data_IF_887310974884
#
_entry.id   IF_887310974884
#
_cell.length_a   1.000
_cell.length_b   1.000
_cell.length_c   1.000
_cell.angle_alpha   90.00
_cell.angle_beta   90.00
_cell.angle_gamma   90.00
#
_symmetry.space_group_name_H-M   'P 1'
#
loop_
_entity.id
_entity.type
_entity.pdbx_description
1 polymer ?
#
# COMPACT_ATOMS: atom_id res chain seq x y z
N UNK A 1 10.42 28.04 6.92
CA UNK A 1 10.23 26.86 7.00
C UNK A 1 12.31 26.72 6.72
N UNK A 2 13.07 26.67 7.39
CA UNK A 2 14.52 26.40 7.42
C UNK A 2 14.99 24.89 6.28
N UNK A 3 15.07 24.63 5.51
CA UNK A 3 15.81 23.52 4.20
C UNK A 3 16.64 22.86 5.34
N UNK A 4 16.41 21.94 5.75
CA UNK A 4 17.07 20.80 6.18
C UNK A 4 18.05 20.28 4.59
N UNK A 5 18.91 21.23 4.47
CA UNK A 5 19.41 20.93 3.50
C UNK A 5 20.47 19.77 2.85
N UNK A 6 20.00 19.01 2.02
CA UNK A 6 21.14 17.74 2.14
C UNK A 6 22.71 18.05 1.69
N UNK A 7 23.29 17.77 2.78
CA UNK A 7 24.71 17.65 2.28
C UNK A 7 24.98 16.24 1.98
N UNK A 8 25.19 15.55 0.96
CA UNK A 8 25.64 14.44 0.06
C UNK A 8 26.85 14.84 0.82
N UNK A 9 27.53 13.75 1.87
CA UNK A 9 29.12 13.43 1.43
C UNK A 9 29.51 11.88 0.47
N UNK A 10 30.10 13.42 -0.45
CA UNK A 10 30.99 12.94 -1.22
C UNK A 10 32.09 12.41 -0.43
N UNK A 11 32.54 10.78 -0.79
CA UNK A 11 33.96 10.98 -0.05
C UNK A 11 34.47 10.48 -1.59
N UNK A 12 35.66 11.28 -1.23
CA UNK A 12 36.67 11.69 -1.80
C UNK A 12 38.04 10.32 -1.51
N UNK A 13 38.53 9.79 -2.58
CA UNK A 13 39.64 9.07 -1.99
C UNK A 13 40.95 9.26 -2.26
N UNK A 14 41.45 9.73 -1.06
CA UNK A 14 42.75 10.02 -1.22
C UNK A 14 43.41 8.64 -0.34
N UNK A 15 44.62 8.34 -0.95
CA UNK A 15 46.01 7.08 -0.48
C UNK A 15 46.44 7.35 0.76
N UNK A 16 46.36 6.74 1.83
CA UNK A 16 47.40 5.93 2.36
C UNK A 16 46.53 4.92 3.33
N UNK A 17 48.24 4.06 2.98
CA UNK A 17 49.74 3.56 3.35
C UNK A 17 49.13 2.62 4.53
N UNK A 18 50.15 1.25 4.03
CA UNK A 18 50.02 -0.11 4.61
C UNK A 18 50.62 0.11 5.96
N UNK A 19 49.80 -0.87 6.74
CA UNK A 19 50.14 -1.49 8.33
C UNK A 19 49.70 -2.51 8.95
N UNK A 20 50.10 -3.50 8.68
CA UNK A 20 49.73 -4.67 9.47
C UNK A 20 49.54 -5.06 10.48
N UNK A 21 48.59 -4.45 11.32
CA UNK A 21 48.68 -4.82 13.00
C UNK A 21 47.45 -6.21 12.93
N UNK A 22 47.74 -6.96 13.96
CA UNK A 22 47.07 -8.38 14.02
C UNK A 22 46.20 -7.69 15.43
N UNK A 23 44.88 -8.04 15.39
CA UNK A 23 44.19 -8.35 16.54
C UNK A 23 43.31 -9.35 17.01
N UNK A 24 43.92 -10.06 18.32
CA UNK A 24 42.87 -10.76 18.56
C UNK A 24 41.36 -10.97 18.45
N UNK A 25 41.42 -12.60 18.33
CA UNK A 25 39.90 -12.93 18.24
C UNK A 25 39.94 -13.24 19.69
N UNK A 26 38.53 -12.57 20.42
CA UNK A 26 37.94 -12.56 21.49
C UNK A 26 36.58 -13.82 21.58
N UNK A 27 37.25 -14.74 21.67
CA UNK A 27 35.55 -15.86 21.62
C UNK A 27 35.09 -15.96 22.95
N UNK A 28 33.22 -14.96 22.42
CA UNK A 28 32.60 -15.33 23.23
C UNK A 28 31.70 -16.50 23.42
N UNK A 29 31.49 -17.13 24.28
CA UNK A 29 30.99 -18.10 24.86
C UNK A 29 29.52 -17.98 25.32
N UNK A 30 28.27 -18.12 24.44
CA UNK A 30 27.35 -17.59 24.74
C UNK A 30 26.53 -19.09 25.75
N UNK A 31 26.32 -18.85 26.74
CA UNK A 31 25.53 -20.06 27.54
C UNK A 31 24.03 -19.37 27.10
N UNK A 32 23.29 -20.34 26.61
CA UNK A 32 22.03 -20.74 26.60
C UNK A 32 21.56 -21.17 27.91
N UNK A 33 20.42 -20.55 28.68
CA UNK A 33 19.43 -21.13 29.10
C UNK A 33 18.38 -21.10 28.54
N UNK A 34 17.73 -22.72 29.04
CA UNK A 34 16.46 -22.89 28.43
C UNK A 34 15.67 -22.86 29.68
N UNK A 35 14.46 -22.03 29.73
CA UNK A 35 13.43 -21.79 30.33
C UNK A 35 12.30 -23.03 29.68
N UNK A 36 11.73 -23.68 30.09
CA UNK A 36 10.62 -24.51 29.86
C UNK A 36 9.38 -23.88 30.18
N UNK A 37 8.86 -23.94 29.13
CA UNK A 37 6.94 -22.95 29.31
C UNK A 37 5.89 -24.45 29.11
N UNK A 38 5.64 -24.54 30.37
CA UNK A 38 4.44 -25.21 30.54
C UNK A 38 3.06 -24.71 30.20
N UNK A 39 1.99 -25.57 29.66
CA UNK A 39 0.88 -25.94 29.40
C UNK A 39 0.20 -25.71 30.38
N UNK A 40 -0.97 -25.00 30.55
CA UNK A 40 -1.99 -25.22 30.96
C UNK A 40 -3.42 -24.90 30.22
N UNK A 41 -4.06 -26.00 30.05
CA UNK A 41 -5.53 -26.04 28.74
C UNK A 41 -6.46 -25.90 29.83
N UNK A 42 -6.92 -24.58 30.07
CA UNK A 42 -8.99 -24.37 30.57
C UNK A 42 -9.73 -24.68 29.61
N UNK A 43 -10.70 -25.55 30.06
CA UNK A 43 -12.05 -25.86 29.57
C UNK A 43 -12.78 -24.62 29.12
N UNK A 44 -13.80 -24.25 28.33
CA UNK A 44 -14.76 -23.41 28.45
C UNK A 44 -15.86 -24.00 27.97
N UNK A 45 -16.87 -23.86 29.14
CA UNK A 45 -18.29 -24.86 29.03
C UNK A 45 -18.77 -23.73 28.25
N UNK A 46 -20.00 -24.57 27.74
CA UNK A 46 -21.15 -24.03 26.30
C UNK A 46 -21.83 -23.50 27.37
N UNK A 47 -22.60 -22.88 27.81
CA UNK A 47 -23.71 -22.01 27.95
C UNK A 47 -24.84 -21.37 27.10
N UNK A 48 -26.02 -22.70 26.92
CA UNK A 48 -26.97 -22.28 26.01
C UNK A 48 -28.00 -21.36 26.69
N UNK A 49 -28.42 -20.31 26.38
CA UNK A 49 -29.38 -19.76 26.52
C UNK A 49 -31.15 -19.97 26.69
N UNK A 50 -31.88 -19.56 27.68
CA UNK A 50 -32.79 -19.94 27.96
C UNK A 50 -33.67 -19.15 27.15
N UNK A 51 -35.05 -19.96 26.99
CA UNK A 51 -36.00 -19.81 25.94
C UNK A 51 -36.85 -18.96 26.73
N UNK A 52 -37.65 -18.02 26.36
CA UNK A 52 -38.47 -17.38 27.36
C UNK A 52 -39.77 -16.77 26.54
N UNK A 53 -40.98 -17.49 27.76
CA UNK A 53 -42.39 -18.00 26.62
C UNK A 53 -42.75 -16.50 27.15
N UNK A 54 -43.40 -15.90 26.26
CA UNK A 54 -44.50 -14.56 25.88
C UNK A 54 -46.01 -15.02 26.64
N UNK A 55 -46.66 -14.42 27.33
CA UNK A 55 -47.54 -14.69 27.99
C UNK A 55 -48.70 -13.60 27.77
N UNK A 56 -49.83 -13.87 26.72
CA UNK A 56 -50.91 -13.21 26.09
C UNK A 56 -51.44 -12.88 27.08
N UNK A 57 -52.20 -11.93 27.64
CA UNK A 57 -53.32 -11.36 28.35
C UNK A 57 -53.13 -9.78 28.05
N UNK A 58 -54.16 -8.67 28.31
CA UNK A 58 -55.55 -9.02 28.25
C UNK A 58 -56.44 -7.76 28.42
N UNK A 59 -57.34 -7.34 27.85
CA UNK A 59 -57.76 -6.10 27.87
C UNK A 59 -58.24 -5.05 28.84
N UNK A 60 -58.24 -3.82 29.38
CA UNK A 60 -58.70 -3.28 30.35
C UNK A 60 -58.72 -1.35 29.69
N UNK A 61 -59.74 -1.12 29.51
CA UNK A 61 -60.24 0.01 29.38
C UNK A 61 -60.18 1.28 30.43
N UNK A 62 -59.55 2.32 29.79
CA UNK A 62 -59.36 3.39 31.22
C UNK A 62 -59.64 4.92 30.04
N UNK A 63 -59.13 6.40 30.23
CA UNK A 63 -60.63 7.18 29.47
C UNK A 63 -59.90 8.23 28.71
N UNK A 64 -60.65 8.38 27.81
CA UNK A 64 -60.71 9.65 27.25
C UNK A 64 -59.68 10.84 27.93
N UNK A 65 -58.59 11.58 27.51
CA UNK A 65 -58.01 12.27 28.32
C UNK A 65 -57.98 13.25 26.38
N UNK A 66 -58.12 14.73 26.67
CA UNK A 66 -58.00 14.90 25.28
C UNK A 66 -56.50 15.23 24.69
N UNK A 67 -56.17 14.72 23.39
CA UNK A 67 -54.83 14.74 23.05
C UNK A 67 -54.61 16.89 22.63
N UNK A 68 -53.33 16.91 23.21
CA UNK A 68 -52.91 18.05 22.96
C UNK A 68 -52.45 18.42 21.36
N UNK A 69 -53.19 19.43 20.58
CA UNK A 69 -52.86 19.38 19.33
C UNK A 69 -51.35 19.15 19.16
N UNK A 70 -51.26 18.02 17.96
CA UNK A 70 -49.93 17.65 17.84
C UNK A 70 -49.61 18.51 16.27
N UNK A 71 -48.93 19.04 16.60
CA UNK A 71 -47.95 20.09 15.32
C UNK A 71 -47.68 18.68 13.93
N UNK A 72 -48.05 18.96 12.96
CA UNK A 72 -47.38 18.13 12.11
C UNK A 72 -45.77 17.65 12.22
N UNK A 73 -45.21 16.35 12.78
CA UNK A 73 -44.26 16.59 12.44
C UNK A 73 -43.63 16.60 11.17
N UNK A 74 -42.91 17.37 10.97
CA UNK A 74 -41.69 17.83 9.98
C UNK A 74 -41.33 16.15 9.46
N UNK A 75 -41.22 15.94 8.13
CA UNK A 75 -41.25 14.92 7.60
C UNK A 75 -39.00 14.93 7.63
N UNK A 76 -38.55 13.52 8.40
CA UNK A 76 -37.07 13.62 8.47
C UNK A 76 -36.55 13.86 7.28
N UNK A 77 -35.69 15.45 7.67
CA UNK A 77 -35.05 15.94 6.47
C UNK A 77 -33.78 14.17 5.74
N UNK A 78 -34.64 13.96 4.63
CA UNK A 78 -33.98 12.87 3.74
C UNK A 78 -32.19 13.82 3.89
N UNK A 79 -31.23 13.08 4.46
CA UNK A 79 -29.96 13.57 4.34
C UNK A 79 -29.62 13.31 2.63
N UNK A 80 -28.96 14.21 2.13
CA UNK A 80 -28.43 14.11 0.56
C UNK A 80 -27.52 12.74 0.39
N UNK A 81 -27.56 12.16 0.08
CA UNK A 81 -26.32 10.96 -0.44
C UNK A 81 -25.41 11.89 -0.92
N UNK A 82 -24.12 12.50 -0.29
CA UNK A 82 -22.90 12.60 -0.91
C UNK A 82 -22.15 11.74 -1.58
N UNK A 83 -21.92 11.96 -2.56
CA UNK A 83 -21.23 11.01 -4.16
C UNK A 83 -19.81 11.70 -3.77
N UNK A 84 -19.15 10.84 -3.23
CA UNK A 84 -17.81 10.64 -3.42
C UNK A 84 -16.70 10.33 -4.14
N UNK A 85 -15.77 11.41 -4.70
CA UNK A 85 -14.53 10.67 -5.56
C UNK A 85 -13.78 9.91 -4.84
N UNK A 86 -12.92 8.82 -5.41
CA UNK A 86 -11.62 8.40 -5.38
C UNK A 86 -10.63 8.88 -6.59
N UNK A 87 -9.39 9.18 -5.76
CA UNK A 87 -8.20 9.91 -6.28
C UNK A 87 -7.25 8.82 -5.90
N UNK A 88 -6.45 8.37 -6.70
CA UNK A 88 -4.96 7.82 -6.42
C UNK A 88 -4.12 9.20 -6.91
N UNK A 89 -3.34 9.37 -5.24
CA UNK A 89 -2.38 10.69 -5.52
C UNK A 89 -1.15 10.75 -6.33
N UNK A 90 -0.68 9.23 -6.19
CA UNK A 90 0.71 8.61 -7.53
C UNK A 90 0.46 9.69 -8.71
N UNK A 91 -0.73 9.67 -9.37
CA UNK A 91 -1.33 10.17 -11.00
C UNK A 91 -0.06 11.62 -10.47
N UNK A 92 -0.66 12.56 -9.18
CA UNK A 92 -0.14 13.89 -9.41
C UNK A 92 1.22 13.95 -8.82
N UNK A 93 1.57 13.05 -8.35
CA UNK A 93 3.23 12.57 -7.91
C UNK A 93 3.50 11.22 -7.50
N UNK A 94 4.06 10.20 -8.20
CA UNK A 94 4.72 9.07 -7.92
C UNK A 94 4.79 8.84 -6.17
N UNK A 95 5.54 9.61 -5.53
CA UNK A 95 5.98 9.70 -4.17
C UNK A 95 4.38 9.48 -3.44
N UNK A 96 2.93 9.97 -3.57
CA UNK A 96 2.54 10.03 -2.54
C UNK A 96 1.74 8.94 -3.33
N UNK A 97 2.05 7.82 -2.55
CA UNK A 97 1.91 6.29 -3.05
C UNK A 97 0.33 5.36 -2.33
N UNK A 98 -0.61 6.56 -1.95
CA UNK A 98 -1.88 6.06 -1.49
C UNK A 98 -3.28 6.30 -2.80
N UNK A 99 -4.03 6.19 -2.06
CA UNK A 99 -5.68 6.43 -2.79
C UNK A 99 -6.69 6.63 -1.88
N UNK A 100 -7.81 7.42 -2.10
CA UNK A 100 -8.63 8.23 -0.67
C UNK A 100 -9.43 8.56 -1.35
N UNK A 101 -11.32 8.86 -0.78
CA UNK A 101 -11.96 9.52 -1.49
C UNK A 101 -11.88 10.81 -0.75
N UNK A 102 -12.54 11.54 -1.85
CA UNK A 102 -12.84 13.49 -1.37
C UNK A 102 -13.98 13.42 -2.04
N UNK A 103 -14.47 14.49 -1.56
CA UNK A 103 -15.73 14.91 -1.86
C UNK A 103 -15.70 16.01 -3.29
N UNK A 104 -17.07 15.10 -3.82
CA UNK A 104 -17.18 15.18 -5.37
C UNK A 104 -16.94 16.56 -6.24
N UNK A 105 -16.64 17.70 -5.42
CA UNK A 105 -16.23 18.97 -6.40
C UNK A 105 -14.89 19.88 -6.20
N UNK A 106 -14.20 18.89 -5.15
CA UNK A 106 -13.07 19.64 -4.61
C UNK A 106 -11.96 18.32 -5.62
N UNK A 107 -10.68 19.67 -5.66
CA UNK A 107 -9.77 19.29 -6.93
C UNK A 107 -8.83 18.75 -5.94
N UNK A 108 -7.66 18.21 -6.73
CA UNK A 108 -6.19 17.87 -6.08
C UNK A 108 -4.99 18.69 -7.02
N UNK A 109 -4.22 19.11 -6.85
CA UNK A 109 -2.96 19.83 -7.49
C UNK A 109 -1.77 19.64 -6.38
N UNK A 110 -0.64 19.03 -7.12
CA UNK A 110 1.06 18.85 -6.83
C UNK A 110 1.37 20.39 -6.78
N UNK A 111 2.21 20.68 -5.16
CA UNK A 111 2.94 22.00 -5.56
C UNK A 111 4.34 21.80 -5.72
N UNK A 112 4.79 21.99 -7.02
CA UNK A 112 6.39 21.72 -6.41
C UNK A 112 7.01 22.22 -5.81
N UNK A 113 6.73 22.97 -5.60
CA UNK A 113 8.05 24.63 -4.75
C UNK A 113 8.17 24.37 -3.31
N UNK A 114 7.22 22.89 -3.01
CA UNK A 114 7.42 22.60 -1.43
C UNK A 114 6.76 21.31 -1.48
N UNK A 115 6.80 20.63 -2.90
CA UNK A 115 6.76 18.53 -2.73
C UNK A 115 5.50 18.26 -2.27
N UNK A 116 3.88 19.77 -2.36
CA UNK A 116 3.55 18.80 -1.29
C UNK A 116 2.09 18.74 -2.64
N UNK A 117 0.95 18.00 -1.47
CA UNK A 117 -0.58 17.87 -2.76
C UNK A 117 -1.07 18.68 -1.63
N UNK A 118 -2.23 19.37 -2.38
CA UNK A 118 -3.62 20.16 -2.08
C UNK A 118 -4.88 19.59 -2.29
N UNK A 119 -5.47 19.66 -1.23
CA UNK A 119 -6.70 18.92 -1.51
C UNK A 119 -8.08 20.49 -0.98
N UNK A 120 -8.13 21.16 -2.32
CA UNK A 120 -9.31 21.90 -2.07
C UNK A 120 -10.64 22.36 -3.19
N UNK A 121 -11.16 23.00 -2.46
CA UNK A 121 -12.76 23.30 -2.92
C UNK A 121 -12.67 24.62 -3.52
N UNK A 122 -13.20 24.74 -4.85
CA UNK A 122 -12.56 25.91 -5.95
C UNK A 122 -14.06 26.79 -5.66
N UNK A 123 -14.95 27.08 -4.49
CA UNK A 123 -15.63 27.47 -4.03
C UNK A 123 -15.51 28.28 -2.89
N UNK A 124 -14.61 27.66 -2.49
CA UNK A 124 -14.28 28.14 -1.00
C UNK A 124 -13.24 29.83 -0.93
N UNK A 125 -13.86 30.57 -0.35
CA UNK A 125 -13.53 31.82 0.03
C UNK A 125 -11.31 31.71 0.18
N UNK A 126 -11.46 32.79 -0.93
CA UNK A 126 -9.98 33.37 -0.75
C UNK A 126 -9.34 33.43 -2.33
N UNK A 127 -9.82 33.54 -3.26
CA UNK A 127 -9.91 34.44 -4.70
C UNK A 127 -8.48 33.66 -5.12
N UNK A 128 -7.60 32.40 -4.75
CA UNK A 128 -6.64 31.81 -5.47
C UNK A 128 -6.95 30.46 -4.80
N UNK A 129 -6.68 29.91 -5.68
CA UNK A 129 -6.51 28.35 -5.20
C UNK A 129 -5.76 27.85 -4.02
N UNK A 130 -4.59 28.96 -3.92
CA UNK A 130 -3.73 28.66 -2.68
C UNK A 130 -4.37 28.68 -1.51
N UNK A 131 -5.40 29.63 -1.36
CA UNK A 131 -6.10 29.92 -0.20
C UNK A 131 -7.40 29.14 0.28
N UNK A 132 -7.54 28.32 -0.98
CA UNK A 132 -8.97 27.03 -0.53
C UNK A 132 -8.47 25.94 -0.21
N UNK A 133 -7.23 25.22 -0.28
CA UNK A 133 -7.42 23.98 0.71
C UNK A 133 -7.90 23.87 2.02
N UNK A 134 -8.49 22.83 1.84
CA UNK A 134 -8.89 21.83 2.72
C UNK A 134 -7.98 21.12 3.42
N UNK A 135 -7.90 20.05 3.45
CA UNK A 135 -6.37 19.09 3.08
C UNK A 135 -5.19 19.41 2.70
N UNK A 136 -3.77 19.69 3.05
CA UNK A 136 -2.67 19.86 2.85
C UNK A 136 -2.05 18.44 2.95
N UNK A 137 -1.12 17.91 2.19
CA UNK A 137 -0.45 16.64 2.48
C UNK A 137 1.05 16.68 2.24
N UNK A 138 2.15 16.39 2.88
CA UNK A 138 2.99 16.44 2.63
C UNK A 138 3.67 15.04 3.05
N UNK A 139 5.61 15.02 2.35
CA UNK A 139 6.25 13.72 3.08
C UNK A 139 7.29 14.51 3.33
N UNK A 140 7.90 13.47 4.14
CA UNK A 140 9.21 13.49 5.25
C UNK A 140 9.74 12.07 4.91
N UNK A 141 11.02 12.02 5.19
CA UNK A 141 11.72 11.31 5.52
C UNK A 141 12.56 11.18 7.03
N UNK A 142 12.39 9.88 7.89
CA UNK A 142 13.03 10.11 9.07
C UNK A 142 12.81 8.71 9.29
N UNK A 143 13.41 8.24 11.13
CA UNK A 143 13.70 7.11 11.69
C UNK A 143 12.47 6.86 12.35
N UNK A 144 12.00 7.87 13.06
CA UNK A 144 10.81 8.24 14.25
C UNK A 144 9.96 9.66 13.50
N UNK A 145 9.32 9.57 14.29
CA UNK A 145 8.10 10.59 13.92
C UNK A 145 9.00 11.80 14.81
N UNK A 146 8.57 12.96 14.09
CA UNK A 146 9.41 14.52 14.14
C UNK A 146 8.49 14.86 15.08
N UNK A 147 9.27 15.86 15.94
CA UNK A 147 8.31 17.05 16.73
C UNK A 147 8.83 17.96 16.42
N UNK A 148 8.18 19.33 16.20
CA UNK A 148 8.45 20.65 14.97
C UNK A 148 8.80 21.38 16.39
N UNK A 149 10.07 21.62 16.30
CA UNK A 149 10.27 23.05 17.42
C UNK A 149 9.91 24.56 17.13
N UNK A 150 9.65 24.69 16.06
CA UNK A 150 8.56 26.26 15.28
C UNK A 150 7.28 26.09 15.64
N UNK A 151 6.57 24.94 16.24
CA UNK A 151 4.69 24.52 16.53
C UNK A 151 5.06 24.96 18.07
N UNK A 152 3.58 25.99 18.71
CA UNK A 152 3.75 24.62 19.98
C UNK A 152 2.76 24.02 19.62
N UNK A 153 2.64 22.63 20.39
CA UNK A 153 2.03 21.18 20.88
C UNK A 153 1.03 21.54 22.07
N UNK A 154 -0.02 21.64 21.62
CA UNK A 154 -1.30 21.22 22.74
C UNK A 154 -1.90 20.28 22.81
N UNK A 155 -1.90 19.03 21.85
CA UNK A 155 -1.81 17.96 22.42
C UNK A 155 -1.12 16.80 21.43
N UNK A 156 -0.60 15.48 21.84
CA UNK A 156 0.16 14.72 21.07
C UNK A 156 -0.59 13.43 21.41
N UNK A 157 -0.87 12.72 20.23
CA UNK A 157 -2.15 11.74 20.62
C UNK A 157 -1.36 10.27 19.54
N UNK A 158 -1.02 9.42 20.26
CA UNK A 158 -0.24 8.04 19.30
C UNK A 158 -1.84 7.29 19.00
N UNK A 159 -2.19 6.79 17.41
CA UNK A 159 -3.18 5.53 16.95
C UNK A 159 -2.62 4.78 15.83
N UNK A 160 -3.30 4.08 15.36
CA UNK A 160 -3.32 3.84 14.24
C UNK A 160 -4.15 3.92 12.83
N UNK A 161 -3.93 4.04 11.78
CA UNK A 161 -4.52 4.23 10.53
C UNK A 161 -4.49 2.79 9.62
N UNK A 162 -5.68 2.01 9.96
CA UNK A 162 -4.82 0.78 9.29
C UNK A 162 -4.53 0.20 10.67
N UNK A 163 -3.16 0.05 9.60
CA UNK A 163 -2.20 -1.24 10.30
C UNK A 163 -1.14 -0.03 10.65
N UNK A 164 -1.35 1.03 9.70
CA UNK A 164 -0.21 2.28 10.27
C UNK A 164 -0.17 3.00 11.13
N UNK A 165 1.32 2.78 12.00
CA UNK A 165 1.45 3.89 12.99
C UNK A 165 0.94 5.08 13.10
N UNK A 166 0.51 6.41 13.72
CA UNK A 166 0.18 7.33 13.64
C UNK A 166 0.50 8.12 14.81
N UNK A 167 0.48 9.77 14.41
CA UNK A 167 0.39 10.70 15.72
C UNK A 167 -0.62 11.75 15.07
N UNK A 168 -1.29 12.02 15.71
CA UNK A 168 -2.18 12.98 15.85
C UNK A 168 -1.96 14.09 16.69
N UNK A 169 -1.79 15.15 15.96
CA UNK A 169 -0.91 16.53 17.24
C UNK A 169 -1.97 17.97 16.94
N UNK A 170 -2.81 18.34 17.69
CA UNK A 170 -3.23 19.83 17.97
C UNK A 170 -2.08 21.08 17.95
N UNK A 171 -1.95 21.73 17.02
CA UNK A 171 -0.61 22.84 16.93
C UNK A 171 -0.73 23.69 16.69
N UNK A 172 0.08 24.88 16.63
CA UNK A 172 -0.19 26.53 16.09
C UNK A 172 1.43 26.67 15.99
N UNK A 173 1.61 27.60 14.82
CA UNK A 173 3.27 27.97 14.41
C UNK A 173 3.38 29.18 15.58
N UNK A 174 4.45 28.90 16.00
CA UNK A 174 4.89 30.14 17.07
C UNK A 174 5.03 31.21 16.35
N UNK A 175 4.59 32.52 17.58
CA UNK A 175 4.94 33.24 16.84
C UNK A 175 5.78 34.05 16.21
N UNK A 176 7.17 33.71 16.92
CA UNK A 176 8.12 34.07 16.99
C UNK A 176 8.70 33.47 15.59
N UNK A 177 8.18 32.63 14.87
CA UNK A 177 8.65 32.05 13.63
C UNK A 177 7.80 33.02 12.43
N UNK A 178 8.67 32.44 11.05
CA UNK A 178 8.26 33.42 10.05
C UNK A 178 7.19 32.27 9.99
N UNK A 179 6.17 33.11 8.94
CA UNK A 179 4.75 31.90 8.20
C UNK A 179 5.68 31.27 7.52
N UNK A 180 4.50 30.03 7.00
CA UNK A 180 4.96 28.41 6.50
C UNK A 180 4.89 29.28 4.68
N UNK A 181 5.89 29.40 4.07
CA UNK A 181 5.78 30.07 2.77
C UNK A 181 5.18 28.85 1.94
N UNK A 182 4.33 29.16 1.11
CA UNK A 182 3.79 28.17 -0.08
C UNK A 182 2.46 27.17 0.27
N UNK A 183 2.47 27.56 1.69
CA UNK A 183 1.35 26.68 2.49
C UNK A 183 -0.05 27.86 2.68
N UNK A 184 -0.60 27.11 3.16
CA UNK A 184 -2.46 27.56 3.02
C UNK A 184 -1.93 28.07 4.43
N UNK A 185 -3.09 29.24 4.64
CA UNK A 185 -2.68 30.40 5.30
C UNK A 185 -2.79 30.08 6.83
N UNK A 186 -4.34 29.44 7.06
CA UNK A 186 -4.41 28.51 8.23
C UNK A 186 -3.30 27.44 8.47
N UNK A 187 -2.40 27.06 7.92
CA UNK A 187 -1.33 26.17 8.49
C UNK A 187 -0.64 27.35 9.47
N UNK A 188 -0.45 28.27 9.26
CA UNK A 188 -0.05 29.29 10.73
C UNK A 188 -1.02 29.34 11.90
N UNK A 189 -2.12 29.27 11.55
CA UNK A 189 -3.08 29.26 13.03
C UNK A 189 -3.32 27.91 13.29
N UNK A 190 -3.99 27.77 14.35
CA UNK A 190 -3.98 26.29 15.03
C UNK A 190 -4.60 25.40 14.76
N UNK A 191 -4.15 24.41 14.40
CA UNK A 191 -4.85 23.20 13.63
C UNK A 191 -4.18 21.96 14.28
N UNK A 192 -5.05 21.25 13.32
CA UNK A 192 -4.46 19.34 13.74
C UNK A 192 -4.02 19.00 12.39
N UNK A 193 -2.77 18.03 12.82
CA UNK A 193 -1.64 17.56 11.76
C UNK A 193 -1.99 15.86 12.23
N UNK A 194 -2.11 14.87 11.70
CA UNK A 194 -1.67 13.73 11.42
C UNK A 194 -0.71 13.31 10.85
N UNK A 195 0.27 12.63 11.20
CA UNK A 195 1.33 11.67 10.30
C UNK A 195 1.53 10.68 10.31
N UNK A 196 1.30 9.88 9.66
CA UNK A 196 1.27 8.67 9.37
C UNK A 196 2.22 7.95 9.05
N UNK A 197 3.14 6.63 9.27
CA UNK A 197 4.18 6.05 9.33
C UNK A 197 3.96 5.15 7.53
N UNK A 198 3.90 5.50 6.65
CA UNK A 198 3.93 4.56 5.64
C UNK A 198 4.80 3.33 5.16
N UNK A 199 6.27 3.01 5.79
CA UNK A 199 6.67 1.94 5.82
C UNK A 199 7.40 1.82 7.45
N UNK A 200 7.66 0.43 7.48
CA UNK A 200 8.99 0.04 8.64
C UNK A 200 10.42 0.02 7.99
N UNK A 201 10.45 0.05 6.81
CA UNK A 201 12.22 0.00 6.52
C UNK A 201 12.81 1.54 6.82
N UNK A 202 13.72 1.68 7.47
CA UNK A 202 14.29 2.72 8.06
C UNK A 202 15.78 3.46 7.09
N UNK A 203 15.33 5.03 6.84
CA UNK A 203 14.49 5.51 6.82
C UNK A 203 12.92 5.57 6.32
N UNK A 204 12.10 5.73 7.21
CA UNK A 204 10.96 5.50 7.03
C UNK A 204 10.48 6.55 6.02
N UNK A 205 9.22 6.44 5.45
CA UNK A 205 8.81 8.00 4.89
C UNK A 205 7.34 8.11 5.90
N UNK A 206 6.96 8.85 5.94
CA UNK A 206 5.83 9.64 6.73
C UNK A 206 5.35 10.22 5.89
N UNK A 207 3.86 10.12 5.64
CA UNK A 207 2.95 11.45 5.44
C UNK A 207 2.36 12.06 6.00
N UNK A 208 2.27 13.89 6.20
CA UNK A 208 1.69 14.51 6.93
C UNK A 208 0.51 14.99 6.59
N UNK A 209 -0.87 15.01 7.22
CA UNK A 209 -1.69 14.92 6.52
C UNK A 209 -2.54 16.53 7.63
N UNK A 210 -2.57 17.58 7.32
CA UNK A 210 -3.09 19.03 7.79
C UNK A 210 -4.25 18.93 7.20
N UNK A 211 -5.12 19.35 8.08
CA UNK A 211 -6.82 19.77 7.51
C UNK A 211 -7.23 21.54 8.18
N UNK A 212 -8.02 22.10 7.23
CA UNK A 212 -8.80 23.54 7.70
C UNK A 212 -9.39 23.25 9.09
N UNK A 213 -9.29 23.68 9.88
CA UNK A 213 -10.45 23.65 11.02
C UNK A 213 -11.65 23.78 10.17
N UNK A 214 -12.01 24.63 9.57
CA UNK A 214 -13.50 24.57 8.99
C UNK A 214 -13.89 23.23 7.88
N UNK A 215 -13.09 23.15 7.70
CA UNK A 215 -13.32 21.15 7.01
C UNK A 215 -13.93 20.81 7.81
N UNK A 216 -13.96 20.99 8.95
CA UNK A 216 -14.32 19.69 10.13
C UNK A 216 -14.05 18.74 10.54
N UNK A 217 -13.87 17.82 11.63
CA UNK A 217 -13.03 16.62 12.13
C UNK A 217 -13.64 15.41 11.31
N UNK A 218 -15.22 15.35 11.21
CA UNK A 218 -15.93 14.17 10.72
C UNK A 218 -15.54 14.24 9.39
N UNK A 219 -15.25 14.70 8.50
CA UNK A 219 -14.97 14.93 6.95
C UNK A 219 -13.41 14.22 6.87
N UNK A 220 -12.65 15.22 7.54
CA UNK A 220 -11.36 14.65 7.81
C UNK A 220 -11.27 13.51 8.15
N UNK A 221 -11.85 12.41 9.33
CA UNK A 221 -12.06 11.32 9.36
C UNK A 221 -12.12 10.48 8.11
N UNK A 222 -13.21 10.96 7.91
CA UNK A 222 -13.85 10.50 6.65
C UNK A 222 -12.76 9.79 5.27
N UNK A 223 -12.38 10.60 5.14
CA UNK A 223 -11.02 10.91 4.24
C UNK A 223 -9.63 9.78 4.67
N UNK A 224 -9.33 9.95 6.15
CA UNK A 224 -7.97 9.57 6.66
C UNK A 224 -8.90 7.88 6.99
N UNK A 225 -9.83 7.65 7.05
CA UNK A 225 -10.59 6.28 6.94
C UNK A 225 -10.74 5.32 5.19
N UNK A 226 -10.47 6.37 4.45
CA UNK A 226 -11.01 6.00 3.33
C UNK A 226 -9.34 5.56 2.66
N UNK A 227 -7.98 6.01 3.54
CA UNK A 227 -7.11 5.91 3.04
C UNK A 227 -6.88 4.27 2.15
N UNK A 228 -5.82 4.10 1.23
CA UNK A 228 -5.30 2.98 0.92
C UNK A 228 -4.05 3.13 0.74
N UNK A 229 -3.11 2.79 1.23
CA UNK A 229 -1.16 2.56 1.00
C UNK A 229 -1.04 1.46 0.17
N UNK A 230 -0.39 1.99 -0.52
CA UNK A 230 0.04 0.63 -1.76
C UNK A 230 1.10 -0.32 -1.59
N UNK A 231 1.50 -0.49 -0.52
CA UNK A 231 2.12 -1.55 0.23
C UNK A 231 1.30 -2.10 1.36
N UNK A 232 -0.09 -2.07 1.04
CA UNK A 232 -0.86 -2.46 2.18
C UNK A 232 -1.78 -4.12 1.15
N UNK A 233 -2.51 -4.79 1.67
CA UNK A 233 -3.10 -5.88 1.19
C UNK A 233 -4.27 -5.25 0.41
N UNK A 234 -4.93 -4.26 1.38
CA UNK A 234 -6.12 -3.66 0.10
C UNK A 234 -5.84 -3.29 -1.21
N UNK A 235 -4.45 -3.15 -1.56
CA UNK A 235 -4.10 -2.02 -2.93
C UNK A 235 -3.55 -3.60 -3.50
N UNK A 236 -3.20 -4.43 -3.47
CA UNK A 236 -3.15 -5.47 -4.39
C UNK A 236 -4.43 -5.76 -5.13
N UNK A 237 -3.62 -6.14 -6.44
CA UNK A 237 -4.58 -6.46 -7.63
C UNK A 237 -4.19 -7.38 -8.53
N UNK A 238 -5.16 -8.29 -8.61
CA UNK A 238 -4.67 -9.49 -9.88
C UNK A 238 -4.08 -8.59 -10.98
N UNK A 239 -2.96 -9.71 -11.36
CA UNK A 239 -1.99 -9.26 -12.83
C UNK A 239 -3.19 -9.69 -13.76
N UNK A 240 -4.30 -10.40 -13.86
CA UNK A 240 -5.33 -10.19 -15.50
C UNK A 240 -6.17 -10.40 -14.77
N UNK A 241 -7.20 -9.48 -15.52
CA UNK A 241 -8.76 -9.66 -15.20
C UNK A 241 -9.43 -10.35 -16.14
N UNK A 242 -10.46 -11.41 -15.84
CA UNK A 242 -10.82 -12.09 -14.60
C UNK A 242 -10.01 -12.65 -13.36
N UNK A 243 -9.65 -12.90 -12.32
CA UNK A 243 -8.44 -13.31 -11.48
C UNK A 243 -8.94 -15.06 -12.07
N UNK A 244 -10.34 -15.42 -11.90
CA UNK A 244 -10.92 -16.52 -11.45
C UNK A 244 -10.59 -17.65 -12.65
N UNK A 245 -10.03 -19.24 -11.87
CA UNK A 245 -9.64 -19.87 -12.74
C UNK A 245 -8.69 -19.73 -13.70
N UNK A 246 -7.19 -19.30 -13.59
CA UNK A 246 -6.52 -19.08 -14.39
C UNK A 246 -5.16 -19.65 -13.88
N UNK A 247 -5.19 -19.73 -12.54
CA UNK A 247 -4.00 -21.02 -12.19
C UNK A 247 -4.51 -22.18 -11.98
N UNK A 248 -4.38 -22.85 -13.26
CA UNK A 248 -4.74 -24.21 -13.32
C UNK A 248 -3.83 -25.29 -13.50
N UNK A 249 -2.63 -25.14 -14.28
CA UNK A 249 -1.70 -25.63 -14.75
C UNK A 249 -0.40 -25.52 -13.04
N UNK A 250 0.36 -24.39 -13.44
CA UNK A 250 1.59 -24.61 -12.67
C UNK A 250 1.12 -23.13 -11.15
N UNK A 251 0.94 -23.70 -10.42
CA UNK A 251 0.67 -23.23 -9.04
C UNK A 251 2.31 -22.82 -8.83
N UNK A 252 2.24 -21.80 -7.46
CA UNK A 252 3.75 -21.23 -6.80
C UNK A 252 4.12 -23.13 -5.72
N UNK A 253 5.52 -23.59 -5.67
CA UNK A 253 6.01 -24.53 -5.24
C UNK A 253 5.87 -25.78 -5.84
N UNK A 254 4.67 -25.92 -7.00
CA UNK A 254 4.47 -27.18 -8.04
C UNK A 254 6.25 -27.60 -7.91
N UNK A 255 6.10 -29.04 -7.60
CA UNK A 255 7.57 -29.82 -7.95
C UNK A 255 7.15 -30.44 -9.14
N UNK A 256 8.06 -30.24 -10.14
CA UNK A 256 8.20 -30.36 -12.03
C UNK A 256 9.52 -31.42 -12.09
N UNK A 257 8.88 -32.55 -13.01
CA UNK A 257 10.06 -33.06 -13.97
C UNK A 257 9.49 -32.97 -15.44
N UNK A 258 10.55 -33.25 -16.21
CA UNK A 258 10.07 -33.78 -17.59
C UNK A 258 9.33 -34.45 -17.75
N UNK A 259 8.80 -35.24 -16.64
CA UNK A 259 7.80 -36.42 -16.88
C UNK A 259 6.63 -35.99 -16.51
N UNK A 260 6.51 -35.49 -15.25
CA UNK A 260 5.34 -35.48 -14.81
C UNK A 260 4.79 -33.75 -14.56
N UNK A 261 5.71 -32.82 -15.59
CA UNK A 261 4.70 -31.46 -15.74
C UNK A 261 3.35 -31.58 -15.91
N UNK A 262 2.81 -30.66 -15.78
CA UNK A 262 1.26 -30.86 -16.24
C UNK A 262 1.21 -30.21 -17.42
N UNK A 263 2.00 -29.22 -18.31
CA UNK A 263 2.64 -29.01 -19.08
C UNK A 263 3.61 -29.54 -19.74
N UNK A 264 3.48 -30.05 -21.12
CA UNK A 264 4.87 -30.44 -22.33
C UNK A 264 4.65 -30.32 -23.54
N UNK A 265 5.77 -29.93 -24.27
CA UNK A 265 7.56 -30.61 -23.66
C UNK A 265 7.60 -29.83 -21.80
N UNK A 266 8.41 -30.28 -20.96
CA UNK A 266 8.71 -29.43 -20.15
C UNK A 266 10.27 -29.54 -20.38
N UNK A 267 11.22 -28.75 -19.84
CA UNK A 267 12.51 -28.75 -19.73
C UNK A 267 13.22 -28.36 -18.66
N UNK A 268 12.68 -28.24 -17.70
CA UNK A 268 13.07 -27.84 -16.21
C UNK A 268 12.70 -29.02 -15.06
N UNK A 269 13.46 -29.01 -14.23
CA UNK A 269 12.76 -29.98 -12.78
C UNK A 269 13.12 -29.18 -11.66
N UNK A 270 12.45 -29.37 -10.93
CA UNK A 270 12.18 -27.97 -9.75
C UNK A 270 11.08 -27.86 -9.26
N UNK A 271 11.04 -27.21 -8.17
CA UNK A 271 10.08 -26.31 -6.90
C UNK A 271 10.07 -25.00 -8.30
N UNK A 272 8.36 -24.62 -8.68
CA UNK A 272 8.25 -23.82 -9.81
C UNK A 272 7.95 -22.25 -8.42
N UNK A 273 8.99 -21.29 -8.75
CA UNK A 273 8.96 -20.22 -7.81
C UNK A 273 8.30 -18.89 -7.99
N UNK A 274 6.78 -19.49 -9.16
CA UNK A 274 6.43 -18.22 -9.68
C UNK A 274 5.17 -18.92 -9.47
N UNK A 275 4.12 -18.29 -9.58
CA UNK A 275 2.65 -18.44 -9.78
C UNK A 275 2.35 -18.19 -11.62
N UNK A 276 1.78 -19.39 -12.44
CA UNK A 276 1.22 -19.33 -13.88
C UNK A 276 -0.15 -18.69 -13.87
N UNK A 277 -0.54 -18.03 -14.78
CA UNK A 277 -1.67 -17.49 -15.05
C UNK A 277 -1.94 -18.13 -16.58
N UNK A 278 -2.86 -18.67 -16.84
CA UNK A 278 -3.39 -19.07 -18.01
C UNK A 278 -4.68 -18.33 -18.52
N UNK A 279 -4.48 -18.23 -19.76
CA UNK A 279 -5.24 -17.37 -20.93
C UNK A 279 -6.29 -18.60 -20.90
N UNK A 280 -7.46 -17.95 -21.15
CA UNK A 280 -8.60 -18.52 -21.74
C UNK A 280 -8.25 -18.64 -23.25
N UNK A 281 -9.17 -19.78 -24.50
CA UNK A 281 -9.05 -20.33 -25.16
C UNK A 281 -9.13 -18.86 -26.55
N UNK A 282 -9.68 -18.19 -26.30
CA UNK A 282 -10.40 -16.31 -26.73
C UNK A 282 -9.80 -15.66 -26.52
N UNK A 283 -8.84 -15.58 -25.89
CA UNK A 283 -7.79 -14.87 -25.88
C UNK A 283 -6.36 -15.00 -25.95
N UNK A 284 -6.25 -16.08 -27.04
CA UNK A 284 -5.21 -16.70 -27.56
C UNK A 284 -4.33 -15.47 -28.68
N UNK A 285 -5.52 -14.74 -29.20
CA UNK A 285 -5.08 -13.87 -30.31
C UNK A 285 -4.85 -12.29 -29.65
N UNK A 286 -6.27 -11.79 -29.06
CA UNK A 286 -5.91 -10.66 -28.85
C UNK A 286 -4.42 -10.61 -27.76
N UNK A 287 -4.19 -9.07 -27.63
CA UNK A 287 -3.41 -8.48 -26.62
C UNK A 287 -4.08 -8.12 -25.48
N UNK A 288 -3.50 -9.20 -24.63
CA UNK A 288 -3.88 -9.07 -22.92
C UNK A 288 -3.07 -8.21 -21.74
N UNK A 289 -3.83 -7.63 -21.74
CA UNK A 289 -3.02 -6.42 -20.72
C UNK A 289 -2.35 -6.86 -19.57
N UNK A 290 -1.06 -7.00 -18.76
CA UNK A 290 -0.48 -7.28 -17.58
C UNK A 290 -0.70 -6.40 -16.27
N UNK A 291 -1.21 -6.62 -15.54
CA UNK A 291 -1.73 -5.46 -14.03
C UNK A 291 -0.59 -5.54 -13.48
N UNK A 292 -0.69 -4.63 -12.64
CA UNK A 292 0.33 -4.09 -11.59
C UNK A 292 0.21 -4.98 -10.45
N UNK A 293 0.90 -5.67 -9.63
CA UNK A 293 0.11 -6.30 -8.33
C UNK A 293 0.16 -5.00 -7.11
N UNK A 294 1.22 -4.42 -7.16
CA UNK A 294 1.43 -3.38 -6.38
C UNK A 294 1.90 -2.18 -6.94
N UNK A 295 2.24 -1.46 -5.95
CA UNK A 295 2.77 0.27 -6.38
C UNK A 295 4.29 0.06 -6.54
N UNK A 296 5.26 0.44 -7.48
CA UNK A 296 6.30 0.05 -7.65
C UNK A 296 6.80 0.51 -8.83
N UNK A 297 8.85 0.92 -8.78
CA UNK A 297 8.66 1.05 -9.77
C UNK A 297 9.65 0.17 -10.92
N UNK A 298 9.21 0.10 -12.37
CA UNK A 298 9.76 -0.55 -13.01
C UNK A 298 11.51 -0.68 -13.28
N UNK A 299 12.02 -1.56 -12.83
CA UNK A 299 13.12 -1.79 -12.28
C UNK A 299 14.34 -2.10 -13.49
N UNK A 300 13.98 -3.23 -14.29
CA UNK A 300 14.53 -3.49 -15.44
C UNK A 300 13.73 -4.23 -15.92
N UNK A 301 13.79 -4.16 -17.43
CA UNK A 301 13.14 -5.26 -18.62
C UNK A 301 14.28 -6.00 -19.41
N UNK A 302 13.88 -7.17 -19.38
CA UNK A 302 14.75 -8.13 -20.62
C UNK A 302 14.66 -9.10 -21.34
N UNK A 303 15.19 -9.50 -21.88
CA UNK A 303 14.68 -11.58 -21.95
C UNK A 303 15.86 -12.10 -21.45
N UNK A 304 15.12 -13.36 -21.32
CA UNK A 304 15.47 -14.15 -20.65
C UNK A 304 14.99 -15.84 -21.11
N UNK A 305 16.76 -16.44 -20.97
CA UNK A 305 16.16 -17.92 -21.68
C UNK A 305 14.85 -18.62 -20.69
N UNK A 306 13.87 -19.02 -21.08
CA UNK A 306 12.86 -19.95 -20.28
C UNK A 306 11.56 -18.80 -20.14
N UNK A 307 12.08 -17.89 -19.83
CA UNK A 307 11.14 -16.53 -19.89
C UNK A 307 10.01 -16.07 -20.85
N UNK A 308 11.51 -15.54 -21.79
CA UNK A 308 11.19 -14.55 -22.89
C UNK A 308 11.49 -13.08 -22.59
N UNK A 309 10.44 -12.10 -22.45
CA UNK A 309 10.11 -11.13 -21.88
C UNK A 309 9.93 -11.21 -20.92
N UNK A 310 10.91 -10.41 -19.77
CA UNK A 310 10.27 -10.15 -18.23
C UNK A 310 10.71 -9.01 -17.84
N UNK A 311 9.50 -8.13 -16.92
CA UNK A 311 9.91 -7.38 -16.64
C UNK A 311 9.67 -7.15 -15.44
N UNK A 312 10.68 -6.29 -14.30
CA UNK A 312 11.01 -6.81 -13.04
C UNK A 312 10.24 -5.46 -12.33
N UNK A 313 9.39 -5.17 -11.60
CA UNK A 313 9.10 -4.05 -10.34
C UNK A 313 9.82 -4.47 -9.20
N UNK A 314 10.25 -3.36 -8.64
CA UNK A 314 10.49 -2.81 -6.96
C UNK A 314 9.38 -2.29 -6.25
N UNK A 315 8.54 -3.31 -5.75
CA UNK A 315 7.55 -2.74 -4.78
C UNK A 315 7.87 -3.37 -3.54
N UNK A 316 7.11 -2.44 -2.33
CA UNK A 316 7.37 -2.67 -0.57
C UNK A 316 5.66 -3.88 -0.29
N UNK A 317 5.60 -4.73 -0.14
CA UNK A 317 4.89 -5.80 0.01
C UNK A 317 4.51 -6.41 1.49
N UNK A 318 3.74 -5.46 2.36
CA UNK A 318 3.45 -5.59 4.20
C UNK A 318 4.98 -4.78 4.70
N UNK A 319 5.14 -3.81 4.02
CA UNK A 319 6.87 -3.20 4.69
C UNK A 319 7.56 -4.31 4.21
N UNK A 320 7.75 -4.86 3.88
CA UNK A 320 8.81 -6.32 3.05
C UNK A 320 9.30 -5.43 2.07
N UNK A 321 10.36 -5.10 1.12
CA UNK A 321 11.46 -4.92 -0.19
C UNK A 321 10.95 -6.07 -1.22
N UNK A 322 10.31 -5.63 -2.49
CA UNK A 322 10.41 -7.14 -3.20
C UNK A 322 10.64 -6.74 -4.59
N UNK A 323 10.64 -7.73 -4.82
CA UNK A 323 10.68 -7.34 -6.50
C UNK A 323 10.05 -8.14 -7.33
N UNK A 324 8.94 -8.02 -7.73
CA UNK A 324 8.14 -8.60 -8.40
C UNK A 324 8.49 -8.87 -10.05
N UNK A 325 8.59 -10.14 -10.83
CA UNK A 325 8.95 -10.67 -11.90
C UNK A 325 7.33 -11.06 -12.70
N UNK A 326 7.16 -10.11 -13.72
CA UNK A 326 6.35 -10.55 -14.64
C UNK A 326 7.20 -11.12 -15.78
N UNK A 327 7.24 -12.24 -16.14
CA UNK A 327 7.69 -13.17 -17.28
C UNK A 327 6.42 -13.81 -18.31
N UNK A 328 6.96 -14.08 -19.58
CA UNK A 328 6.25 -14.17 -20.96
C UNK A 328 5.35 -12.98 -21.13
N UNK A 329 5.96 -11.90 -21.28
CA UNK A 329 5.68 -10.25 -21.53
C UNK A 329 6.16 -10.11 -23.12
N UNK A 330 5.36 -9.43 -23.37
CA UNK A 330 5.86 -8.17 -24.41
C UNK A 330 6.59 -6.61 -23.79
N UNK A 331 7.53 -6.60 -24.29
CA UNK A 331 8.89 -5.38 -23.28
C UNK A 331 8.71 -4.31 -24.12
N UNK A 332 7.50 -4.31 -25.31
CA UNK A 332 7.18 -2.74 -25.85
C UNK A 332 7.14 -1.42 -25.06
N UNK A 333 5.55 -1.72 -24.18
CA UNK A 333 5.07 -0.62 -23.19
C UNK A 333 5.52 -0.83 -21.70
N UNK A 334 7.27 -1.33 -21.85
CA UNK A 334 7.83 -1.22 -20.44
C UNK A 334 8.62 -0.01 -20.44
N UNK A 335 8.54 0.92 -19.40
CA UNK A 335 9.42 2.03 -19.04
C UNK A 335 10.09 1.69 -18.05
N UNK A 336 11.48 1.58 -18.14
CA UNK A 336 12.39 1.57 -16.92
C UNK A 336 12.33 2.59 -16.25
N UNK A 337 12.57 2.88 -14.80
CA UNK A 337 11.94 4.44 -14.15
C UNK A 337 10.63 4.57 -14.23
N UNK A 338 9.79 4.06 -14.43
CA UNK A 338 8.60 4.63 -14.88
C UNK A 338 7.70 3.75 -13.33
N UNK A 339 7.06 4.95 -12.31
CA UNK A 339 6.29 4.15 -11.41
C UNK A 339 5.14 3.94 -11.70
N UNK A 340 4.44 2.49 -11.86
CA UNK A 340 3.43 1.75 -12.16
C UNK A 340 2.53 1.60 -10.42
N UNK A 341 1.48 2.41 -10.55
CA UNK A 341 0.63 1.97 -9.41
C UNK A 341 -0.01 0.74 -9.36
N UNK A 342 -0.85 0.19 -8.43
CA UNK A 342 -1.52 -1.55 -8.96
C UNK A 342 -2.91 -1.38 -9.21
N UNK A 343 -3.01 -2.35 -10.05
CA UNK A 343 -3.90 -2.39 -11.14
C UNK A 343 -3.86 -1.90 -12.44
N UNK A 344 -2.72 -1.08 -12.95
CA UNK A 344 -2.46 -0.28 -13.89
C UNK A 344 -1.62 -1.20 -14.94
N UNK A 345 -1.68 -1.17 -16.10
CA UNK A 345 -0.81 -1.46 -17.16
C UNK A 345 0.59 -1.77 -17.30
N UNK A 346 1.24 -2.75 -16.93
CA UNK A 346 2.72 -2.43 -16.41
C UNK A 346 3.66 -3.02 -17.85
N UNK A 347 2.67 -4.53 -18.76
CA UNK A 347 2.88 -4.94 -19.59
C UNK A 347 1.77 -5.32 -20.56
N UNK A 348 1.87 -6.39 -21.26
CA UNK A 348 1.23 -7.07 -22.15
C UNK A 348 1.43 -8.81 -22.07
N UNK A 349 0.90 -9.36 -22.51
CA UNK A 349 1.65 -10.77 -22.80
C UNK A 349 2.25 -11.35 -23.96
N UNK A 350 2.96 -11.60 -24.04
CA UNK A 350 3.90 -11.81 -25.39
C UNK A 350 2.90 -12.51 -26.10
N UNK A 351 3.25 -12.91 -27.39
CA UNK A 351 2.11 -13.65 -28.58
C UNK A 351 2.69 -15.05 -28.09
N UNK A 352 1.84 -15.82 -28.26
CA UNK A 352 2.17 -17.61 -28.18
C UNK A 352 3.09 -17.96 -29.22
N UNK A 353 4.07 -18.98 -28.42
CA UNK A 353 5.06 -19.78 -29.01
C UNK A 353 6.11 -18.51 -29.78
N UNK A 354 6.03 -17.40 -29.65
CA UNK A 354 7.15 -16.33 -29.90
C UNK A 354 8.32 -16.21 -29.11
N UNK A 355 8.93 -15.36 -29.78
CA UNK A 355 10.71 -15.11 -29.11
C UNK A 355 10.09 -14.47 -27.68
N UNK A 356 8.62 -13.33 -27.90
CA UNK A 356 8.67 -13.04 -26.38
C UNK A 356 7.92 -13.83 -25.29
N UNK A 357 7.58 -15.18 -25.70
CA UNK A 357 7.81 -16.12 -24.57
C UNK A 357 8.56 -17.49 -24.71
N UNK A 358 9.98 -16.98 -25.14
CA UNK A 358 10.48 -18.12 -25.84
C UNK A 358 10.30 -19.55 -25.78
N UNK A 359 9.38 -19.23 -26.85
CA UNK A 359 8.50 -20.79 -27.33
C UNK A 359 7.55 -21.21 -26.82
N UNK A 360 7.67 -20.48 -25.47
CA UNK A 360 6.13 -20.66 -24.51
C UNK A 360 4.72 -20.60 -25.23
N UNK A 361 3.80 -21.18 -24.67
CA UNK A 361 2.31 -20.98 -24.80
C UNK A 361 2.49 -19.59 -23.88
N UNK A 362 1.41 -18.60 -24.29
CA UNK A 362 0.76 -17.09 -24.19
C UNK A 362 0.48 -17.81 -22.73
N UNK A 363 0.76 -17.14 -21.15
CA UNK A 363 0.55 -16.73 -19.98
C UNK A 363 1.43 -16.01 -19.78
N UNK A 364 0.92 -15.47 -18.11
CA UNK A 364 1.88 -14.82 -17.29
C UNK A 364 2.79 -15.74 -16.06
N UNK A 365 4.03 -16.23 -16.00
CA UNK A 365 4.69 -16.53 -15.36
C UNK A 365 4.33 -15.14 -14.38
N UNK A 366 4.40 -15.27 -12.68
CA UNK A 366 4.68 -14.13 -11.77
C UNK A 366 5.48 -14.79 -11.08
N UNK A 367 6.77 -14.06 -10.55
CA UNK A 367 7.30 -14.47 -9.53
C UNK A 367 7.46 -13.30 -8.31
N UNK A 368 7.72 -13.21 -7.14
CA UNK A 368 7.85 -12.46 -5.80
C UNK A 368 8.64 -12.53 -5.15
N UNK A 369 10.22 -12.35 -5.26
CA UNK A 369 11.36 -12.26 -4.83
C UNK A 369 11.23 -11.11 -3.37
N UNK A 370 11.91 -11.64 -2.76
CA UNK A 370 11.88 -11.29 -1.14
C UNK A 370 12.96 -10.43 -1.09
N UNK A 371 13.40 -9.40 -0.64
CA UNK A 371 14.30 -8.48 -0.69
C UNK A 371 14.92 -7.52 -1.88
N UNK A 372 15.95 -7.03 -1.95
CA UNK A 372 16.48 -6.02 -2.57
C UNK A 372 17.07 -6.62 -3.96
N UNK A 373 17.44 -7.72 -3.82
CA UNK A 373 18.34 -8.40 -4.92
C UNK A 373 17.05 -9.03 -5.74
N UNK A 374 17.90 -8.97 -7.13
CA UNK A 374 16.79 -9.90 -7.87
C UNK A 374 17.22 -11.36 -8.40
N UNK A 375 16.49 -12.16 -8.42
CA UNK A 375 16.16 -13.50 -8.88
C UNK A 375 15.18 -13.89 -9.41
N UNK A 376 16.10 -14.43 -10.85
CA UNK A 376 15.05 -14.84 -11.91
C UNK A 376 15.09 -16.00 -12.32
N UNK A 377 15.41 -17.26 -11.08
CA UNK A 377 14.91 -18.76 -10.94
C UNK A 377 13.70 -19.08 -11.34
N UNK A 378 13.04 -19.36 -12.41
CA UNK A 378 11.99 -19.82 -12.42
C UNK A 378 11.75 -21.61 -11.63
N UNK A 379 12.65 -21.89 -11.25
CA UNK A 379 12.69 -23.76 -10.46
C UNK A 379 13.75 -23.86 -9.64
N UNK A 380 13.80 -24.03 -8.44
CA UNK A 380 14.75 -24.36 -7.11
C UNK A 380 14.76 -25.77 -6.72
N UNK A 381 15.96 -26.44 -6.77
CA UNK A 381 16.24 -27.59 -6.33
C UNK A 381 15.25 -28.22 -5.25
N UNK A 382 16.22 -26.86 -3.93
CA UNK A 382 15.44 -27.52 -2.76
C UNK A 382 14.09 -26.65 -2.68
N UNK A 383 13.31 -27.28 -1.81
CA UNK A 383 12.18 -26.60 -1.48
C UNK A 383 12.32 -25.30 -0.48
N UNK A 384 13.10 -25.84 0.53
CA UNK A 384 13.55 -24.52 1.29
C UNK A 384 14.08 -23.28 0.90
N UNK A 385 14.35 -23.18 -0.55
CA UNK A 385 14.76 -22.18 -1.32
C UNK A 385 13.52 -21.66 -1.30
N UNK A 386 12.30 -21.81 -1.56
CA UNK A 386 10.99 -21.10 -1.67
C UNK A 386 10.61 -20.42 -0.47
N UNK A 387 11.36 -20.16 0.85
CA UNK A 387 10.79 -19.25 1.31
C UNK A 387 11.65 -17.91 1.46
N UNK A 388 12.23 -17.50 0.38
CA UNK A 388 12.77 -16.09 -0.46
C UNK A 388 11.87 -15.88 -1.14
N UNK A 389 10.88 -16.70 -1.56
CA UNK A 389 9.66 -15.86 -2.41
C UNK A 389 8.71 -16.21 -1.82
N UNK A 390 7.39 -15.39 -2.45
CA UNK A 390 6.03 -15.02 -1.86
C UNK A 390 5.10 -15.68 -2.86
N UNK A 391 4.09 -16.54 -2.19
CA UNK A 391 2.86 -17.13 -3.40
C UNK A 391 2.14 -16.10 -3.01
N UNK A 392 1.71 -15.43 -4.45
CA UNK A 392 0.62 -14.70 -4.65
C UNK A 392 -1.13 -14.93 -4.30
N UNK A 393 -0.93 -15.90 -4.10
CA UNK A 393 -2.39 -16.45 -3.83
C UNK A 393 -2.45 -16.58 -2.02
N UNK A 394 -1.58 -16.37 -1.52
CA UNK A 394 -1.88 -15.65 -0.25
C UNK A 394 -1.98 -14.74 -0.10
N UNK A 395 -2.24 -13.78 -0.76
CA UNK A 395 -2.28 -12.25 -0.44
C UNK A 395 -3.79 -11.98 -1.32
N UNK A 396 -3.72 -12.29 -2.51
CA UNK A 396 -4.97 -12.32 -3.35
C UNK A 396 -5.90 -13.37 -3.54
N UNK A 397 -7.05 -13.73 -3.23
CA UNK A 397 -7.88 -14.68 -3.62
C UNK A 397 -7.96 -14.85 -5.18
N UNK A 398 -7.45 -16.42 -5.61
CA UNK A 398 -7.30 -16.80 -6.86
C UNK A 398 -8.72 -17.64 -7.08
#
# INVERSE_FOLDING_TARGET
MILISRETMNHHNQHFGDRKKRVPVFIFLFVMTAILTGCQHEKSAVNTPPIIEVPNQSTTSTPTTALPDLQPEQPPIVAEKKVYTTVDFSEYNSDYQFKAIIPPNYQVEYVNVIESINIYDPQAEGGVPRDQPQIFIRKFSASTFLTLNTVDIFSREERMVGRHEAVLYDIQKKQSVADFPDQPKWRNERHKVLDIRYTEINPSIFFVFAYNPAFGDVEFQRFIDSLIFYNDRESFHSPLDPPENRVTKKPFGIYVTLENSPVQPEKFTGYHTGTDFEINEYELLPDIPVLAICGGVIKERKRVNGYGGVVIQECIFENQPVHVLYGHVSLDDADVGAYIPPGRIIAKLGRDKSEETDGERKHLHLGIVKGTKVDLRGYMSDKAELDMWLDFGEFVPL
#
